data_IF_879663520863
#
_entry.id   IF_879663520863
#
_cell.length_a   1.000
_cell.length_b   1.000
_cell.length_c   1.000
_cell.angle_alpha   90.00
_cell.angle_beta   90.00
_cell.angle_gamma   90.00
#
_symmetry.space_group_name_H-M   'P 1'
#
loop_
_entity.id
_entity.type
_entity.pdbx_description
1 polymer ?
#
# COMPACT_ATOMS: atom_id res chain seq x y z
N UNK A 1 -14.37 1.36 -10.10
CA UNK A 1 -13.65 0.91 -8.74
C UNK A 1 -14.81 0.89 -7.67
N UNK A 2 -14.84 -0.31 -6.70
CA UNK A 2 -15.64 -0.15 -5.22
C UNK A 2 -15.32 0.83 -4.77
N UNK A 3 -13.62 1.34 -4.62
CA UNK A 3 -13.48 2.36 -3.71
C UNK A 3 -12.47 1.13 -2.29
N UNK A 4 -12.59 0.22 -2.45
CA UNK A 4 -12.26 -0.79 -1.54
C UNK A 4 -10.08 -0.53 -1.42
N UNK A 5 -9.67 -0.07 -0.52
CA UNK A 5 -8.33 0.67 -0.61
C UNK A 5 -7.64 -1.21 -0.79
N UNK A 6 -6.71 -0.40 -0.95
CA UNK A 6 -5.24 -1.33 -1.33
C UNK A 6 -3.88 -1.09 -1.29
N UNK A 7 -2.95 -2.19 -0.48
CA UNK A 7 -1.90 -2.41 -0.40
C UNK A 7 -0.97 -2.94 -1.13
N UNK A 8 0.33 -2.84 -2.31
CA UNK A 8 0.66 -3.61 -3.04
C UNK A 8 2.59 -3.80 -2.33
N UNK A 9 2.51 -5.05 -1.99
CA UNK A 9 4.07 -5.36 -1.29
C UNK A 9 4.34 -5.75 -2.81
N UNK A 10 5.70 -4.90 -2.30
CA UNK A 10 6.87 -5.23 -3.57
C UNK A 10 8.30 -5.77 -2.81
N UNK A 11 9.47 -6.49 -3.42
CA UNK A 11 10.66 -6.43 -2.74
C UNK A 11 11.74 -5.80 -3.08
N UNK A 12 11.54 -4.91 -3.93
CA UNK A 12 12.68 -3.92 -4.40
C UNK A 12 11.69 -2.54 -4.59
N UNK A 13 12.92 -1.75 -4.68
CA UNK A 13 12.57 -0.18 -4.79
C UNK A 13 12.13 0.04 -6.15
N UNK A 14 12.69 -0.72 -7.09
CA UNK A 14 12.59 -0.78 -8.33
C UNK A 14 11.41 -0.78 -8.97
N UNK A 15 10.84 -1.74 -8.23
CA UNK A 15 9.40 -2.30 -8.81
C UNK A 15 8.22 -1.62 -8.16
N UNK A 16 8.82 -1.07 -6.65
CA UNK A 16 8.26 -0.10 -6.41
C UNK A 16 7.47 1.65 -7.20
N UNK A 17 8.64 1.64 -8.09
CA UNK A 17 9.22 2.45 -8.81
C UNK A 17 8.40 2.46 -10.17
N UNK A 18 8.34 1.58 -10.81
CA UNK A 18 7.98 1.26 -11.96
C UNK A 18 6.48 1.06 -11.94
N UNK A 19 5.76 0.50 -10.59
CA UNK A 19 4.35 0.10 -10.16
C UNK A 19 3.61 1.65 -10.31
N UNK A 20 4.90 2.12 -9.42
CA UNK A 20 3.92 4.11 -9.25
C UNK A 20 3.71 4.93 -10.99
N UNK A 21 4.63 4.27 -11.66
CA UNK A 21 4.66 5.04 -12.78
C UNK A 21 3.68 4.81 -13.79
N UNK A 22 2.88 3.22 -13.79
CA UNK A 22 1.98 2.60 -14.02
C UNK A 22 0.75 3.45 -13.71
N UNK A 23 0.60 3.02 -12.11
CA UNK A 23 -0.45 3.94 -11.57
C UNK A 23 -0.62 5.34 -12.23
N UNK A 24 0.33 6.10 -12.17
CA UNK A 24 0.51 7.57 -12.80
C UNK A 24 -0.12 7.82 -14.14
N UNK A 25 0.18 7.24 -14.76
CA UNK A 25 -0.08 6.67 -16.46
C UNK A 25 -1.86 6.84 -16.09
N UNK A 26 -2.43 5.92 -15.51
CA UNK A 26 -3.42 5.50 -15.67
C UNK A 26 -4.37 6.41 -14.48
N UNK A 27 -3.59 7.36 -14.22
CA UNK A 27 -4.38 8.62 -12.99
C UNK A 27 -4.74 8.24 -11.84
N UNK A 28 -4.17 7.02 -11.28
CA UNK A 28 -4.55 6.57 -9.83
C UNK A 28 -3.61 7.16 -9.15
N UNK A 29 -4.24 8.19 -8.11
CA UNK A 29 -3.50 8.18 -7.11
C UNK A 29 -2.79 7.21 -5.66
N UNK A 30 -1.55 6.99 -5.35
CA UNK A 30 -0.97 6.92 -4.79
C UNK A 30 0.39 6.85 -4.06
N UNK A 31 0.79 6.17 -2.77
CA UNK A 31 1.64 6.30 -1.69
C UNK A 31 3.06 5.20 -1.90
N UNK A 32 4.23 5.89 -2.18
CA UNK A 32 5.46 5.20 -2.03
C UNK A 32 5.96 4.90 -1.01
N UNK A 33 5.87 4.01 -0.35
CA UNK A 33 6.63 3.55 0.97
C UNK A 33 8.41 2.57 0.91
N UNK A 34 9.40 3.35 0.82
CA UNK A 34 10.68 2.93 0.77
C UNK A 34 11.58 2.40 1.59
N UNK A 35 10.90 2.20 2.87
CA UNK A 35 11.71 2.09 3.95
C UNK A 35 12.76 3.00 4.25
N UNK A 36 12.66 4.10 4.10
CA UNK A 36 13.43 4.93 4.09
C UNK A 36 13.44 5.93 5.63
N UNK A 37 12.18 6.42 5.64
CA UNK A 37 11.51 7.39 6.79
C UNK A 37 10.90 6.94 7.38
N UNK A 38 11.13 5.56 8.37
CA UNK A 38 9.80 4.95 9.18
C UNK A 38 9.08 5.88 10.24
N UNK A 39 9.36 6.99 10.76
CA UNK A 39 7.92 7.86 11.02
C UNK A 39 6.96 8.30 10.14
N UNK A 40 7.09 8.95 9.03
CA UNK A 40 6.71 9.60 8.19
C UNK A 40 5.58 8.22 7.22
N UNK A 41 6.91 7.15 7.07
CA UNK A 41 6.14 5.78 6.27
C UNK A 41 5.10 5.19 7.06
N UNK A 42 5.18 5.66 8.69
CA UNK A 42 4.03 5.42 9.47
C UNK A 42 3.24 6.20 9.27
N UNK A 43 3.17 7.45 9.57
CA UNK A 43 2.57 8.46 9.19
C UNK A 43 1.22 8.14 7.89
N UNK A 44 1.88 8.18 6.75
CA UNK A 44 1.74 7.71 5.79
C UNK A 44 0.41 6.31 5.24
N UNK A 45 1.34 4.97 6.07
CA UNK A 45 0.67 3.86 6.37
C UNK A 45 -0.51 3.65 7.21
N UNK A 46 -0.94 4.46 8.03
CA UNK A 46 -2.18 4.39 9.33
C UNK A 46 -3.39 5.23 8.19
N UNK A 47 -2.78 5.63 7.27
CA UNK A 47 -4.19 6.22 6.45
C UNK A 47 -4.42 5.10 5.03
N UNK A 48 -3.80 4.10 5.19
CA UNK A 48 -3.88 3.29 3.76
C UNK A 48 -5.09 2.05 3.82
N UNK A 49 -6.03 2.50 5.57
CA UNK A 49 -7.05 1.37 5.71
C UNK A 49 -8.59 2.73 5.14
N UNK A 50 -8.10 3.71 4.39
CA UNK A 50 -9.06 5.31 3.82
C UNK A 50 -10.03 4.22 2.59
N UNK A 51 -10.73 4.72 2.76
CA UNK A 51 -11.58 4.75 1.18
C UNK A 51 -11.11 5.08 -0.10
N UNK A 52 -10.03 4.05 -1.22
CA UNK A 52 -9.83 4.34 -1.77
C UNK A 52 -8.61 4.35 -2.09
N UNK A 53 -8.19 4.53 -1.00
CA UNK A 53 -6.44 4.63 -0.64
C UNK A 53 -5.93 3.47 -1.61
N UNK A 54 -4.37 3.86 -2.06
CA UNK A 54 -3.46 2.91 -2.42
C UNK A 54 -2.52 3.26 -2.42
N UNK A 55 -1.78 2.13 -1.54
CA UNK A 55 -0.40 2.80 -0.91
C UNK A 55 0.62 1.53 -1.66
N UNK A 56 1.49 1.56 -1.80
CA UNK A 56 3.02 0.61 -2.55
C UNK A 56 3.87 0.76 -1.35
N UNK A 57 4.28 -0.41 -0.73
CA UNK A 57 5.14 -0.69 0.47
C UNK A 57 6.03 -1.67 -0.34
N UNK A 58 7.44 -0.70 -0.21
CA UNK A 58 8.73 -2.34 -0.55
C UNK A 58 9.23 -2.76 0.98
N UNK A 59 9.83 -4.37 0.92
CA UNK A 59 9.99 -4.65 1.96
C UNK A 59 9.34 -4.43 2.88
N UNK A 60 7.69 -4.42 3.24
CA UNK A 60 7.17 -4.23 4.11
C UNK A 60 7.63 -3.23 5.05
N UNK A 61 7.55 -2.36 4.34
CA UNK A 61 8.10 -0.68 4.42
C UNK A 61 6.34 -0.12 5.50
N UNK A 62 6.54 0.50 6.40
CA UNK A 62 5.54 0.47 7.48
C UNK A 62 5.44 -0.37 8.84
N UNK A 63 5.98 -1.79 8.64
CA UNK A 63 5.88 -2.80 9.67
C UNK A 63 5.73 -2.24 10.53
N UNK A 64 4.82 -2.68 11.69
CA UNK A 64 5.02 -1.87 13.14
C UNK A 64 3.88 -0.83 13.11
N UNK A 65 2.90 -0.58 12.29
CA UNK A 65 2.25 0.47 12.47
C UNK A 65 0.72 -0.34 11.69
N UNK A 66 -0.49 -0.12 13.08
CA UNK A 66 -1.87 -0.44 12.73
C UNK A 66 -2.60 0.06 11.35
N UNK A 67 -3.15 -0.79 10.60
CA UNK A 67 -3.90 -0.15 9.37
C UNK A 67 -5.70 -0.40 9.78
N UNK A 68 -5.85 0.92 10.48
CA UNK A 68 -7.50 0.81 10.80
C UNK A 68 -8.41 1.06 9.70
N UNK A 69 -9.11 0.12 9.23
CA UNK A 69 -10.35 0.63 8.38
C UNK A 69 -11.49 1.41 8.69
N UNK A 70 -11.27 2.26 7.69
CA UNK A 70 -12.43 3.39 7.60
C UNK A 70 -14.02 2.84 7.60
N UNK A 71 -14.54 3.86 8.25
CA UNK A 71 -16.36 3.27 8.14
C UNK A 71 -16.46 3.10 6.86
N UNK A 72 -17.32 1.83 6.51
CA UNK A 72 -18.15 1.60 5.13
C UNK A 72 -16.83 0.86 4.60
N UNK A 73 -15.45 0.85 4.91
CA UNK A 73 -14.60 -0.08 4.28
C UNK A 73 -14.65 -1.79 4.67
N UNK A 74 -15.22 -2.28 5.38
CA UNK A 74 -15.88 -3.48 6.07
C UNK A 74 -16.33 -3.79 5.00
N UNK A 75 -17.68 -3.23 4.47
CA UNK A 75 -18.78 -3.43 3.80
C UNK A 75 -18.04 -3.72 2.28
N UNK A 76 -17.03 -2.92 1.78
CA UNK A 76 -16.31 -3.03 0.53
C UNK A 76 -15.54 -4.46 0.57
N UNK A 77 -15.19 -5.28 1.62
CA UNK A 77 -14.61 -6.34 1.68
C UNK A 77 -13.16 -6.12 2.17
N UNK A 78 -12.99 -4.81 3.12
CA UNK A 78 -11.89 -4.70 4.13
C UNK A 78 -10.70 -4.58 2.98
N UNK A 79 -9.02 -4.34 4.17
CA UNK A 79 -8.16 -3.74 3.10
C UNK A 79 -7.71 -4.96 1.91
N UNK A 80 -7.82 -4.78 0.97
CA UNK A 80 -6.97 -5.59 -0.11
C UNK A 80 -5.56 -5.75 -0.29
N UNK A 81 -4.58 -7.00 -0.26
CA UNK A 81 -3.52 -6.99 -0.07
C UNK A 81 -3.07 -7.69 -1.63
N UNK A 82 -2.21 -7.33 -1.67
CA UNK A 82 -1.67 -7.52 -3.27
C UNK A 82 -0.20 -7.73 -3.35
N UNK A 83 0.51 -8.91 -2.53
CA UNK A 83 2.09 -9.27 -3.29
C UNK A 83 2.10 -9.21 -4.63
N UNK A 84 2.99 -8.67 -4.80
CA UNK A 84 3.32 -8.57 -6.66
C UNK A 84 4.42 -9.95 -6.82
N UNK A 85 5.28 -10.65 -5.45
CA UNK A 85 6.21 -11.34 -5.89
C UNK A 85 5.96 -12.63 -4.57
N UNK A 86 6.56 -13.60 -4.20
CA UNK A 86 6.70 -14.34 -3.04
C UNK A 86 8.13 -14.36 -2.81
N UNK A 87 7.91 -14.20 -0.96
CA UNK A 87 9.32 -14.28 -0.37
C UNK A 87 9.60 -15.90 -0.19
N UNK A 88 10.72 -16.23 -0.21
CA UNK A 88 11.12 -17.93 -0.77
C UNK A 88 10.84 -17.86 1.26
N UNK A 89 11.00 -17.22 2.17
CA UNK A 89 11.27 -17.95 3.31
C UNK A 89 9.17 -17.70 3.76
N UNK A 90 8.64 -18.45 4.54
CA UNK A 90 7.33 -18.70 4.92
C UNK A 90 7.21 -18.82 6.30
#
# INVERSE_FOLDING_TARGET
>A
AKGQPVLVGTITIDMSEELSRMLKKQGIKHNVLNAKFHEKEAEIISHAGEIGAVTIATNMAGRGTDIVLADGVAALGGLKIIGTERHESR
#
